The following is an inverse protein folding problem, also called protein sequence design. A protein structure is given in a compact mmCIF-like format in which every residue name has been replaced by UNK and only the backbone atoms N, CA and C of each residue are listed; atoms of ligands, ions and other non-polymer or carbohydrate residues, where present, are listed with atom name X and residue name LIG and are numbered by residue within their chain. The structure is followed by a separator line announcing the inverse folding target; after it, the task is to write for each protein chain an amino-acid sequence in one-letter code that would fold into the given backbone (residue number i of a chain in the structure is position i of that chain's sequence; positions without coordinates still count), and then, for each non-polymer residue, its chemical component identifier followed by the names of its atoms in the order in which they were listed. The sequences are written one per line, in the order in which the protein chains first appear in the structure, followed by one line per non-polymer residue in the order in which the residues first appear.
data_IF_818556718663
#
_entry.id   IF_818556718663
#
_cell.length_a   1.000
_cell.length_b   1.000
_cell.length_c   1.000
_cell.angle_alpha   90.00
_cell.angle_beta   90.00
_cell.angle_gamma   90.00
#
_symmetry.space_group_name_H-M   'P 1'
#
loop_
_entity.id
_entity.type
_entity.pdbx_description
1 polymer ?
#
# COMPACT_ATOMS: atom_id res chain seq x y z
N UNK A 1 33.63 2.73 16.99
CA UNK A 1 34.09 3.73 16.42
C UNK A 1 33.51 4.69 15.60
N UNK A 2 32.98 4.07 14.36
CA UNK A 2 32.91 5.66 13.06
C UNK A 2 31.80 5.49 13.37
N UNK A 3 30.48 5.00 13.65
CA UNK A 3 29.36 4.84 13.89
C UNK A 3 28.74 5.71 15.38
N UNK A 4 29.75 5.15 16.39
CA UNK A 4 29.53 6.38 17.45
C UNK A 4 29.86 7.90 17.11
N UNK A 5 31.36 7.59 16.76
CA UNK A 5 31.71 9.13 15.99
C UNK A 5 30.47 10.57 15.20
N UNK A 6 30.43 9.07 14.15
CA UNK A 6 28.49 9.75 12.98
C UNK A 6 27.99 10.42 14.29
N UNK A 7 26.95 9.64 15.26
CA UNK A 7 26.23 9.76 15.81
C UNK A 7 27.12 11.03 16.77
N UNK A 8 27.68 11.21 17.46
CA UNK A 8 28.27 12.21 18.18
C UNK A 8 27.98 13.89 16.83
N UNK A 9 28.35 13.76 16.06
CA UNK A 9 28.70 14.78 14.93
C UNK A 9 27.64 15.65 14.93
N UNK A 10 26.37 14.31 14.27
CA UNK A 10 24.79 14.55 13.95
C UNK A 10 24.36 15.27 15.33
N UNK A 11 24.45 14.65 16.64
CA UNK A 11 23.72 14.91 17.76
C UNK A 11 24.58 16.56 17.71
N UNK A 12 25.73 17.00 17.70
CA UNK A 12 26.25 18.01 17.69
C UNK A 12 25.45 19.52 16.79
N UNK A 13 25.25 18.30 15.97
CA UNK A 13 25.01 19.81 14.79
C UNK A 13 23.51 20.15 14.39
N UNK A 14 23.20 19.08 15.40
CA UNK A 14 21.39 19.40 15.34
C UNK A 14 20.73 19.23 16.57
N UNK A 15 21.74 19.31 18.03
CA UNK A 15 21.23 19.16 19.29
C UNK A 15 20.27 20.75 19.56
N UNK A 16 20.10 22.24 18.89
CA UNK A 16 19.61 22.89 18.71
C UNK A 16 18.43 23.21 18.19
N UNK A 17 17.83 21.87 16.49
CA UNK A 17 16.94 21.93 16.16
C UNK A 17 15.31 21.04 16.47
N UNK A 18 15.09 22.55 16.82
CA UNK A 18 13.09 22.11 17.31
C UNK A 18 12.36 21.53 17.01
N UNK A 19 12.75 20.95 15.33
CA UNK A 19 11.76 20.54 14.98
C UNK A 19 12.31 18.61 14.90
N UNK A 20 13.69 17.94 14.97
CA UNK A 20 14.27 17.26 15.41
C UNK A 20 13.52 15.95 16.67
N UNK A 21 12.42 15.17 16.92
CA UNK A 21 11.91 14.44 17.91
C UNK A 21 13.05 14.11 18.69
N UNK A 22 13.74 13.63 17.91
CA UNK A 22 14.92 12.16 18.50
C UNK A 22 15.86 11.73 17.65
N UNK A 23 16.68 10.79 18.03
CA UNK A 23 17.67 10.34 16.97
C UNK A 23 17.54 8.81 17.38
N UNK A 24 17.08 8.20 16.18
CA UNK A 24 16.76 6.64 15.67
C UNK A 24 18.47 5.84 15.54
N UNK A 25 18.88 5.26 16.36
CA UNK A 25 20.28 5.40 16.46
C UNK A 25 21.21 3.98 15.72
N UNK A 26 20.14 3.05 15.20
CA UNK A 26 20.78 2.09 14.42
C UNK A 26 19.26 1.44 13.86
N UNK A 27 19.32 1.69 12.63
CA UNK A 27 18.15 0.60 11.79
C UNK A 27 18.51 -1.08 12.01
N UNK A 28 17.32 -1.78 12.28
CA UNK A 28 16.84 -2.62 12.01
C UNK A 28 18.29 -3.82 12.02
N UNK A 29 18.32 -4.16 13.29
CA UNK A 29 19.86 -4.96 13.86
C UNK A 29 19.50 -6.31 13.80
N UNK A 30 20.15 -7.06 12.87
CA UNK A 30 19.89 -8.60 12.41
C UNK A 30 21.14 -9.05 12.52
N UNK A 31 21.54 -9.79 13.69
CA UNK A 31 22.84 -10.56 13.75
C UNK A 31 22.86 -11.56 14.70
N UNK A 32 23.68 -12.33 14.58
CA UNK A 32 23.55 -13.52 15.30
C UNK A 32 24.97 -13.73 16.15
N UNK A 33 25.00 -13.56 16.89
CA UNK A 33 26.29 -13.60 18.00
C UNK A 33 26.75 -14.90 18.59
N UNK A 34 26.06 -15.86 18.41
CA UNK A 34 26.13 -17.26 18.92
C UNK A 34 25.98 -18.34 17.53
N UNK A 35 25.42 -18.12 16.28
CA UNK A 35 25.43 -18.74 15.11
C UNK A 35 24.37 -19.61 15.28
N UNK A 36 23.29 -19.63 16.04
CA UNK A 36 22.66 -20.54 16.03
C UNK A 36 21.21 -20.00 14.98
N UNK A 37 21.11 -18.53 15.07
CA UNK A 37 20.15 -18.16 14.25
C UNK A 37 20.81 -16.75 13.70
N UNK A 38 20.65 -16.98 12.37
CA UNK A 38 21.01 -16.31 11.41
C UNK A 38 20.75 -14.46 11.39
N UNK A 39 19.49 -14.36 12.21
CA UNK A 39 18.85 -13.14 11.85
C UNK A 39 18.70 -12.28 13.60
N UNK A 40 19.32 -13.75 14.61
CA UNK A 40 18.70 -12.66 15.90
C UNK A 40 17.81 -12.72 16.63
N UNK A 41 16.76 -13.38 15.95
CA UNK A 41 15.51 -13.58 16.44
C UNK A 41 15.23 -14.34 17.79
N UNK A 42 15.55 -15.17 17.87
CA UNK A 42 16.26 -16.22 18.76
C UNK A 42 17.59 -15.99 19.98
N UNK A 43 18.24 -15.01 19.41
CA UNK A 43 19.45 -14.26 20.26
C UNK A 43 18.88 -13.91 21.47
N UNK A 44 19.82 -14.74 22.28
CA UNK A 44 20.05 -14.04 23.79
C UNK A 44 21.27 -13.14 24.40
N UNK A 45 22.25 -13.09 23.31
CA UNK A 45 23.46 -13.02 23.95
C UNK A 45 23.49 -11.25 23.17
N UNK A 46 22.57 -10.46 22.87
CA UNK A 46 22.14 -9.26 22.50
C UNK A 46 22.92 -7.89 23.43
N UNK A 47 24.19 -8.59 24.37
CA UNK A 47 24.86 -7.46 24.91
C UNK A 47 25.98 -6.82 23.98
N UNK A 48 26.30 -7.45 22.95
CA UNK A 48 27.22 -6.53 22.04
C UNK A 48 26.26 -5.31 21.24
N UNK A 49 25.50 -5.54 21.38
CA UNK A 49 24.24 -4.39 20.16
C UNK A 49 23.77 -3.47 21.44
N UNK A 50 23.65 -4.19 23.06
CA UNK A 50 23.27 -3.23 23.85
C UNK A 50 24.61 -2.09 24.19
N UNK A 51 25.44 -2.72 24.48
CA UNK A 51 27.11 -2.08 24.49
C UNK A 51 27.16 -0.93 23.37
N UNK A 52 27.22 -1.07 22.01
CA UNK A 52 27.32 -0.12 21.21
C UNK A 52 26.10 0.65 21.19
N UNK A 53 25.03 0.56 21.30
CA UNK A 53 23.91 1.51 21.59
C UNK A 53 24.17 2.39 23.18
N UNK A 54 24.90 1.72 24.05
CA UNK A 54 25.37 2.21 25.52
C UNK A 54 26.19 3.82 24.94
N UNK A 55 27.29 3.25 23.62
CA UNK A 55 28.25 4.07 23.73
C UNK A 55 28.09 5.16 22.88
N UNK A 56 27.12 4.75 21.96
CA UNK A 56 26.60 5.62 20.92
C UNK A 56 25.33 6.86 22.10
N UNK A 57 24.93 6.41 22.93
CA UNK A 57 24.33 7.54 23.42
C UNK A 57 24.82 7.92 24.68
N UNK A 58 25.66 8.06 24.97
CA UNK A 58 27.54 8.55 25.48
C UNK A 58 27.65 9.50 24.94
N UNK A 59 27.81 9.00 23.65
CA UNK A 59 28.55 10.11 22.58
C UNK A 59 27.77 11.04 22.46
N UNK A 60 26.48 10.96 22.62
CA UNK A 60 25.63 11.54 22.10
C UNK A 60 24.93 12.49 23.00
N UNK A 61 24.94 12.22 24.29
CA UNK A 61 24.53 13.08 25.41
C UNK A 61 25.60 13.86 25.96
N UNK A 62 27.48 13.60 25.37
CA UNK A 62 28.44 14.64 25.63
C UNK A 62 28.15 16.08 24.79
N UNK A 63 27.32 16.50 23.68
CA UNK A 63 26.64 17.30 22.91
C UNK A 63 25.55 18.13 23.09
N UNK A 64 24.59 16.90 23.14
CA UNK A 64 22.61 16.90 23.06
C UNK A 64 22.66 16.47 24.45
N UNK A 65 22.10 16.94 25.43
CA UNK A 65 21.46 16.39 26.61
C UNK A 65 19.44 15.77 26.31
N UNK A 66 19.05 16.45 25.18
CA UNK A 66 17.69 16.92 25.26
C UNK A 66 16.88 15.45 24.33
N UNK A 67 17.45 15.74 23.34
CA UNK A 67 17.29 14.50 22.13
C UNK A 67 16.13 13.58 22.72
N UNK A 68 15.38 12.61 22.27
CA UNK A 68 15.30 11.25 22.59
C UNK A 68 15.62 10.38 22.10
N UNK A 69 16.11 9.33 22.29
CA UNK A 69 17.29 8.25 21.25
C UNK A 69 16.11 7.42 21.75
N UNK A 70 15.90 6.70 20.22
CA UNK A 70 14.80 5.84 19.86
C UNK A 70 16.14 5.09 19.85
N UNK A 71 16.23 3.38 20.50
CA UNK A 71 16.71 1.92 20.08
C UNK A 71 15.77 1.02 19.75
N UNK A 72 16.45 0.06 19.04
CA UNK A 72 16.13 -0.95 18.32
C UNK A 72 16.59 -2.61 18.75
N UNK A 73 15.69 -3.37 18.72
CA UNK A 73 15.89 -4.44 19.71
C UNK A 73 16.71 -5.30 17.96
N UNK A 74 17.75 -6.48 18.47
CA UNK A 74 17.73 -7.60 17.49
C UNK A 74 16.36 -7.83 16.60
N UNK A 75 17.06 -8.76 15.45
CA UNK A 75 15.59 -9.20 14.81
C UNK A 75 14.53 -7.92 13.91
N UNK A 76 15.71 -7.29 12.86
CA UNK A 76 14.46 -5.89 12.48
C UNK A 76 14.08 -5.31 13.47
N UNK A 77 14.56 -4.71 14.64
CA UNK A 77 13.85 -4.28 15.39
C UNK A 77 13.02 -4.83 17.07
N UNK A 78 13.03 -5.83 17.04
CA UNK A 78 12.05 -6.31 17.29
C UNK A 78 12.63 -7.89 18.77
N UNK A 79 13.73 -7.94 18.69
CA UNK A 79 13.95 -9.10 19.89
C UNK A 79 14.32 -8.22 20.78
N UNK A 80 14.27 -7.99 22.44
CA UNK A 80 14.69 -6.96 23.01
C UNK A 80 15.39 -7.44 24.13
N UNK A 81 15.83 -9.08 23.89
CA UNK A 81 16.19 -9.68 24.88
C UNK A 81 17.83 -9.45 25.04
N UNK A 82 18.30 -9.05 26.63
CA UNK A 82 19.32 -8.89 26.89
C UNK A 82 19.86 -7.26 27.19
N UNK A 83 18.71 -6.93 26.28
CA UNK A 83 18.94 -5.22 26.25
C UNK A 83 18.59 -4.33 27.60
N UNK A 84 17.92 -5.14 28.46
CA UNK A 84 17.30 -4.04 29.63
C UNK A 84 18.58 -4.28 30.27
N UNK A 85 18.97 -3.77 31.49
CA UNK A 85 17.76 -2.58 31.79
C UNK A 85 18.52 -1.27 30.88
N UNK A 86 17.60 -0.59 30.99
CA UNK A 86 17.99 0.64 30.24
C UNK A 86 18.76 1.51 30.40
N UNK A 87 20.23 2.34 30.11
CA UNK A 87 20.95 3.44 30.39
C UNK A 87 20.29 4.62 30.38
N UNK A 88 19.64 5.19 30.06
CA UNK A 88 19.23 6.53 29.60
C UNK A 88 17.62 6.75 29.76
N UNK A 89 17.47 7.88 30.75
CA UNK A 89 15.97 8.04 31.01
C UNK A 89 15.11 8.79 29.53
N UNK A 90 15.55 9.48 28.63
CA UNK A 90 14.78 9.47 27.54
C UNK A 90 14.90 8.84 26.86
N UNK A 91 14.79 7.65 26.67
CA UNK A 91 14.72 6.37 25.85
C UNK A 91 13.44 6.18 25.25
N UNK A 92 13.06 5.87 23.77
CA UNK A 92 11.97 5.61 23.21
C UNK A 92 12.35 4.00 22.23
N UNK A 93 11.85 2.40 22.97
CA UNK A 93 11.54 1.76 21.97
C UNK A 93 11.05 1.53 20.73
N UNK A 94 11.59 1.47 20.13
CA UNK A 94 11.45 1.48 18.51
C UNK A 94 11.31 -0.49 17.91
N UNK A 95 10.59 -0.43 17.48
CA UNK A 95 9.85 -1.63 16.92
C UNK A 95 9.61 -1.92 15.48
N UNK A 96 9.36 -2.59 14.45
CA UNK A 96 8.97 -2.52 13.12
C UNK A 96 7.92 -4.19 13.23
N UNK A 97 7.08 -3.49 11.96
CA UNK A 97 5.77 -4.67 11.90
C UNK A 97 5.36 -4.59 10.12
N UNK A 98 5.46 -5.74 9.63
CA UNK A 98 5.05 -5.47 8.20
C UNK A 98 3.83 -7.26 7.80
N UNK A 99 4.04 -8.09 8.49
CA UNK A 99 3.54 -9.36 7.94
C UNK A 99 2.53 -9.93 8.59
N UNK A 100 2.23 -9.65 9.64
CA UNK A 100 1.63 -10.20 10.66
C UNK A 100 0.66 -9.58 11.09
N UNK A 101 -0.37 -10.82 11.55
CA UNK A 101 -1.86 -9.92 11.54
C UNK A 101 -1.98 -9.07 12.59
N UNK A 102 -2.76 -7.96 12.93
CA UNK A 102 -3.36 -6.85 13.30
C UNK A 102 -3.60 -7.16 14.96
N UNK A 103 -3.55 -7.90 15.31
CA UNK A 103 -3.77 -7.97 16.63
C UNK A 103 -3.44 -7.59 17.72
N UNK A 104 -3.69 -7.56 18.98
CA UNK A 104 -2.93 -7.23 20.39
C UNK A 104 -2.23 -8.17 20.40
N UNK A 105 -2.55 -9.20 20.48
CA UNK A 105 -1.51 -10.53 20.78
C UNK A 105 -0.17 -10.04 20.11
N UNK A 106 -0.20 -9.78 18.96
CA UNK A 106 0.90 -9.30 17.63
C UNK A 106 2.20 -8.16 18.56
N UNK A 107 1.51 -7.43 19.43
CA UNK A 107 2.36 -6.13 19.93
C UNK A 107 2.04 -6.26 21.50
N UNK A 108 1.66 -7.10 21.70
CA UNK A 108 1.70 -7.86 23.53
C UNK A 108 3.27 -7.49 23.95
N UNK A 109 4.01 -7.92 23.76
CA UNK A 109 5.39 -7.89 24.29
C UNK A 109 6.18 -6.91 24.62
N UNK A 110 5.67 -5.72 23.45
CA UNK A 110 6.04 -4.22 23.53
C UNK A 110 5.02 -3.72 24.27
N UNK A 111 4.14 -4.29 24.70
CA UNK A 111 2.89 -3.44 25.90
C UNK A 111 3.04 -3.59 27.37
N UNK A 112 3.68 -4.34 27.10
CA UNK A 112 4.36 -5.55 28.84
C UNK A 112 5.90 -4.83 28.92
N UNK A 113 7.04 -4.42 27.64
CA UNK A 113 7.89 -4.06 28.31
C UNK A 113 7.83 -1.90 28.64
N UNK A 114 6.48 -1.78 27.49
CA UNK A 114 6.43 -0.45 27.95
C UNK A 114 6.02 -0.10 29.78
N UNK A 115 5.33 -1.19 30.38
CA UNK A 115 4.50 -1.63 31.31
C UNK A 115 5.86 -1.60 32.89
N UNK A 116 6.80 -2.71 32.10
CA UNK A 116 7.53 -3.28 33.04
C UNK A 116 8.58 -2.27 33.16
N UNK A 117 8.85 -1.64 32.08
CA UNK A 117 10.15 -0.90 32.17
C UNK A 117 9.78 1.45 31.99
N UNK A 118 8.52 1.04 32.40
CA UNK A 118 7.88 2.47 32.24
C UNK A 118 8.32 3.60 30.90
N UNK A 119 8.49 2.88 29.79
CA UNK A 119 9.24 3.31 28.69
C UNK A 119 8.07 3.54 27.70
N UNK A 120 8.25 4.36 26.66
CA UNK A 120 7.52 5.01 25.36
C UNK A 120 7.98 3.43 24.59
N UNK A 121 6.60 3.62 23.57
CA UNK A 121 6.91 2.63 22.47
C UNK A 121 6.71 2.59 21.04
N UNK A 122 7.53 3.21 19.98
CA UNK A 122 7.25 3.54 18.98
C UNK A 122 7.19 2.53 18.04
N UNK A 123 6.13 2.61 16.73
CA UNK A 123 6.25 2.09 15.41
C UNK A 123 7.31 2.36 14.57
N UNK A 124 8.54 2.12 14.97
CA UNK A 124 9.21 3.23 14.04
C UNK A 124 9.13 2.94 12.32
N UNK A 125 8.87 1.76 11.89
CA UNK A 125 9.09 1.33 10.33
C UNK A 125 7.46 0.47 10.28
N UNK A 126 6.90 0.54 9.27
CA UNK A 126 5.57 -0.23 8.69
C UNK A 126 5.74 0.31 7.55
N UNK A 127 4.84 -0.74 6.42
CA UNK A 127 4.28 -0.90 5.49
C UNK A 127 4.70 -1.55 4.67
N UNK A 128 5.22 -1.81 3.26
CA UNK A 128 4.70 -2.90 2.20
C UNK A 128 3.75 -4.03 1.81
N UNK A 129 2.57 -3.43 2.12
CA UNK A 129 1.44 -4.39 2.39
C UNK A 129 0.05 -3.58 1.77
N UNK A 130 -1.22 -4.74 1.71
CA UNK A 130 -2.08 -3.75 1.56
C UNK A 130 -2.54 -2.76 1.99
N UNK A 131 -3.72 -1.96 1.41
CA UNK A 131 -4.44 -0.87 1.98
C UNK A 131 -5.27 -1.20 3.44
N UNK A 132 -5.80 -2.50 3.41
CA UNK A 132 -6.29 -2.86 4.47
C UNK A 132 -5.44 -3.11 5.71
N UNK A 133 -4.46 -4.17 5.12
CA UNK A 133 -3.38 -3.87 6.59
C UNK A 133 -3.33 -2.85 7.13
N UNK A 134 -2.63 -1.48 5.98
CA UNK A 134 -2.37 -0.19 6.72
C UNK A 134 -3.13 -0.06 7.65
N UNK A 135 -4.52 0.21 7.01
CA UNK A 135 -5.98 0.68 8.03
C UNK A 135 -6.07 -0.32 9.19
N UNK A 136 -5.89 -1.28 9.22
CA UNK A 136 -5.74 -2.19 10.63
C UNK A 136 -4.86 -2.31 11.40
N UNK A 137 -3.34 -2.04 10.59
CA UNK A 137 -2.02 -1.89 11.82
C UNK A 137 -2.39 -0.25 12.39
N UNK A 138 -2.24 0.47 11.54
CA UNK A 138 -2.75 2.13 12.26
C UNK A 138 -3.91 1.99 13.39
N UNK A 139 -5.16 1.74 13.28
CA UNK A 139 -6.14 1.19 13.92
C UNK A 139 -5.70 0.66 15.21
N UNK A 140 -5.02 -0.65 15.10
CA UNK A 140 -3.98 -0.95 16.34
C UNK A 140 -3.61 -0.20 17.03
N UNK A 141 -2.25 0.59 16.45
CA UNK A 141 -1.08 1.35 16.89
C UNK A 141 -1.93 2.53 17.49
N UNK A 142 -3.28 3.03 17.37
CA UNK A 142 -3.52 4.45 17.68
C UNK A 142 -4.46 3.97 18.88
N UNK A 143 -4.93 2.61 18.79
CA UNK A 143 -6.46 2.17 20.09
C UNK A 143 -5.38 1.57 21.44
N UNK A 144 -3.80 1.85 21.30
CA UNK A 144 -3.14 1.21 22.39
C UNK A 144 -1.84 2.49 22.57
N UNK A 145 -2.23 3.80 21.75
CA UNK A 145 -1.29 4.81 22.10
C UNK A 145 0.08 4.64 21.60
N UNK A 146 0.35 4.71 20.11
CA UNK A 146 1.50 4.04 19.71
C UNK A 146 1.69 5.14 18.92
N UNK A 147 2.32 6.01 18.53
CA UNK A 147 2.59 6.30 17.20
C UNK A 147 3.75 5.60 16.24
N UNK A 148 3.27 5.91 14.84
CA UNK A 148 4.02 5.19 13.92
C UNK A 148 4.23 6.10 13.05
N UNK A 149 5.35 5.00 11.91
CA UNK A 149 5.70 5.77 10.92
C UNK A 149 5.41 4.51 10.31
N UNK A 150 5.74 5.50 8.80
CA UNK A 150 5.04 4.37 7.04
C UNK A 150 6.27 4.32 6.28
N UNK A 151 6.86 3.05 6.01
CA UNK A 151 7.43 3.00 4.84
C UNK A 151 7.23 2.54 4.12
N UNK A 152 7.79 2.83 2.39
CA UNK A 152 8.26 3.71 2.42
C UNK A 152 7.51 5.08 1.58
N UNK A 153 7.78 6.18 1.75
CA UNK A 153 6.80 7.12 1.31
C UNK A 153 7.28 7.45 -0.76
N UNK A 154 8.65 6.76 -0.64
CA UNK A 154 8.84 6.50 -2.33
C UNK A 154 9.24 5.21 -2.35
N UNK A 155 9.10 4.75 -3.65
CA UNK A 155 9.04 2.89 -4.29
C UNK A 155 9.18 3.66 -5.63
N UNK A 156 10.03 2.78 -6.44
CA UNK A 156 10.01 2.78 -7.50
C UNK A 156 8.62 1.28 -8.25
N UNK A 157 8.28 1.81 -9.25
CA UNK A 157 7.27 1.23 -9.34
C UNK A 157 6.72 -0.21 -8.54
N UNK A 158 6.11 0.88 -7.87
CA UNK A 158 5.26 0.33 -6.56
C UNK A 158 3.59 0.57 -6.23
N UNK A 159 3.02 -0.18 -5.97
CA UNK A 159 1.66 -0.12 -5.37
C UNK A 159 1.66 0.68 -4.11
N UNK A 160 2.33 0.06 -3.26
CA UNK A 160 1.93 0.34 -1.83
C UNK A 160 3.18 1.25 -1.26
N UNK A 161 3.75 2.08 -1.73
CA UNK A 161 3.97 3.31 -1.69
C UNK A 161 2.90 4.63 -1.19
N UNK A 162 3.27 5.36 -0.66
CA UNK A 162 2.64 6.72 -0.83
C UNK A 162 2.56 7.62 -1.82
N UNK A 163 3.91 7.50 -2.83
CA UNK A 163 3.81 8.01 -3.82
C UNK A 163 4.71 6.81 -4.94
N UNK A 164 4.46 6.77 -6.08
CA UNK A 164 5.59 5.62 -6.58
C UNK A 164 6.10 6.33 -7.97
N UNK A 165 7.54 6.16 -7.65
CA UNK A 165 8.72 6.77 -9.06
C UNK A 165 8.23 5.47 -10.09
N UNK A 166 8.19 6.35 -11.39
CA UNK A 166 8.61 5.83 -12.81
C UNK A 166 9.92 5.37 -13.04
N UNK A 167 10.44 4.09 -13.52
CA UNK A 167 11.18 2.66 -13.45
C UNK A 167 11.25 3.92 -15.19
N UNK A 168 12.33 4.28 -15.21
CA UNK A 168 13.18 4.58 -16.60
C UNK A 168 13.25 3.27 -17.28
N UNK A 169 13.64 2.96 -18.84
CA UNK A 169 14.28 2.07 -19.52
C UNK A 169 15.51 1.19 -19.42
N UNK A 170 16.31 2.77 -19.08
CA UNK A 170 17.68 2.60 -18.82
C UNK A 170 17.39 2.22 -18.00
N UNK A 171 17.51 2.10 -16.47
CA UNK A 171 16.94 1.81 -15.41
C UNK A 171 16.58 0.23 -15.27
N UNK A 172 15.75 -0.06 -16.19
CA UNK A 172 15.35 -1.88 -16.74
C UNK A 172 16.62 -2.72 -16.95
N UNK A 173 17.38 -1.87 -17.91
CA UNK A 173 18.78 -2.95 -18.58
C UNK A 173 19.67 -2.65 -17.59
N UNK A 174 20.16 -1.57 -16.80
CA UNK A 174 20.66 -1.97 -15.16
C UNK A 174 20.10 -3.01 -14.77
N UNK A 175 19.04 -3.03 -13.91
CA UNK A 175 18.18 -4.06 -12.94
C UNK A 175 17.97 -5.41 -13.86
N UNK A 176 18.08 -6.01 -15.05
CA UNK A 176 18.17 -6.51 -15.89
C UNK A 176 19.75 -7.30 -15.99
N UNK A 177 20.87 -6.59 -15.83
CA UNK A 177 22.20 -6.92 -16.00
C UNK A 177 22.83 -7.45 -14.57
N UNK A 178 21.65 -6.87 -13.41
CA UNK A 178 22.10 -7.35 -11.91
C UNK A 178 21.60 -8.62 -11.70
N UNK A 179 20.31 -8.59 -12.32
CA UNK A 179 19.90 -10.18 -11.60
C UNK A 179 19.93 -11.12 -12.79
N UNK A 180 20.14 -11.01 -13.94
CA UNK A 180 19.92 -11.97 -14.77
C UNK A 180 21.89 -12.30 -15.90
N UNK A 181 22.52 -11.53 -15.57
CA UNK A 181 24.20 -11.37 -16.15
C UNK A 181 23.49 -10.97 -17.38
N UNK A 182 24.66 -10.91 -18.28
CA UNK A 182 24.80 -10.59 -19.77
C UNK A 182 25.98 -9.44 -20.31
N UNK A 183 25.55 -8.90 -21.23
CA UNK A 183 26.37 -7.65 -21.54
C UNK A 183 26.35 -6.34 -20.61
N UNK A 184 27.04 -6.10 -19.94
CA UNK A 184 27.61 -4.97 -19.06
C UNK A 184 27.22 -3.53 -19.75
N UNK A 185 26.23 -2.87 -19.36
CA UNK A 185 26.18 -1.08 -19.96
C UNK A 185 26.97 -0.42 -19.67
N UNK A 186 27.47 0.03 -20.32
CA UNK A 186 28.65 1.35 -20.80
C UNK A 186 28.31 2.08 -19.21
N UNK A 187 29.29 2.52 -18.66
CA UNK A 187 29.35 3.76 -17.87
C UNK A 187 28.68 4.74 -18.06
N UNK A 188 29.23 5.25 -18.86
CA UNK A 188 27.90 6.65 -19.51
C UNK A 188 26.58 6.36 -19.74
N UNK A 189 26.06 4.93 -20.47
CA UNK A 189 24.78 5.01 -19.90
C UNK A 189 23.80 4.52 -18.75
N UNK A 190 24.89 3.77 -17.60
CA UNK A 190 24.23 3.43 -16.27
C UNK A 190 24.28 4.61 -15.59
N UNK A 191 25.24 6.19 -16.18
CA UNK A 191 25.11 7.27 -14.91
C UNK A 191 23.99 8.03 -15.40
N UNK A 192 23.98 8.16 -16.75
CA UNK A 192 22.56 8.48 -17.49
C UNK A 192 21.38 8.57 -17.06
N UNK A 193 20.96 6.59 -17.51
CA UNK A 193 19.87 6.08 -16.94
C UNK A 193 19.60 5.81 -15.02
N UNK A 194 20.55 6.13 -14.10
CA UNK A 194 20.85 6.48 -12.94
C UNK A 194 19.95 7.69 -12.72
N UNK A 195 21.04 9.07 -13.46
CA UNK A 195 20.44 10.61 -13.02
C UNK A 195 19.02 10.73 -13.79
N UNK A 196 18.99 9.97 -14.58
CA UNK A 196 17.14 10.01 -15.76
C UNK A 196 16.40 9.51 -14.14
N UNK A 197 16.60 8.37 -13.24
CA UNK A 197 15.66 7.75 -12.03
C UNK A 197 15.81 8.75 -11.27
N UNK A 198 16.87 9.64 -11.00
CA UNK A 198 17.03 10.41 -9.79
C UNK A 198 16.34 11.62 -9.84
N UNK A 199 15.98 12.35 -11.29
CA UNK A 199 14.79 13.18 -11.43
C UNK A 199 13.54 12.93 -11.28
N UNK A 200 13.56 11.16 -11.46
CA UNK A 200 11.95 10.62 -11.53
C UNK A 200 11.65 10.70 -9.86
N UNK A 201 12.49 10.97 -9.06
CA UNK A 201 12.50 10.82 -7.36
C UNK A 201 11.94 12.27 -7.07
N UNK A 202 12.07 13.12 -8.17
CA UNK A 202 11.65 14.80 -7.59
C UNK A 202 9.92 14.86 -7.93
N UNK A 203 9.06 15.42 -6.86
CA UNK A 203 7.63 15.43 -6.39
C UNK A 203 6.98 15.64 -7.47
N UNK A 204 7.46 16.32 -8.84
CA UNK A 204 6.31 17.13 -9.27
C UNK A 204 6.48 15.91 -10.30
N UNK A 205 7.51 14.50 -10.53
CA UNK A 205 7.68 13.37 -11.72
C UNK A 205 6.77 12.17 -10.52
N UNK A 206 6.22 12.54 -9.04
CA UNK A 206 6.22 11.23 -8.74
C UNK A 206 4.34 11.08 -9.12
N UNK A 207 3.97 9.73 -9.36
CA UNK A 207 2.39 9.31 -9.33
C UNK A 207 2.37 8.83 -7.65
N UNK A 208 0.94 10.72 -6.89
CA UNK A 208 0.26 9.77 -5.65
C UNK A 208 -0.23 8.63 -5.55
N UNK A 209 -0.49 8.01 -5.08
CA UNK A 209 -1.70 7.08 -4.38
C UNK A 209 -2.65 7.53 -3.70
N UNK A 210 -3.64 7.51 -4.16
CA UNK A 210 -4.46 8.17 -2.95
C UNK A 210 -5.17 7.17 -2.24
N UNK A 211 -5.71 6.30 -3.13
CA UNK A 211 -6.18 5.14 -2.42
C UNK A 211 -5.49 4.27 -1.08
N UNK A 212 -3.91 4.64 -0.95
CA UNK A 212 -3.16 4.82 -0.11
C UNK A 212 -2.83 5.62 1.20
N UNK A 213 -3.08 6.64 0.50
CA UNK A 213 -3.73 8.00 1.78
C UNK A 213 -4.95 7.80 2.18
N UNK A 214 -6.23 7.77 1.44
CA UNK A 214 -7.24 7.21 1.99
C UNK A 214 -7.58 6.22 3.08
N UNK A 215 -6.37 5.13 2.85
CA UNK A 215 -6.31 3.78 3.79
C UNK A 215 -5.77 4.27 5.09
N UNK A 216 -4.82 4.82 5.06
CA UNK A 216 -4.03 5.49 6.44
C UNK A 216 -4.54 6.49 7.10
N UNK A 217 -5.49 7.40 6.37
CA UNK A 217 -5.65 8.53 7.43
C UNK A 217 -7.47 8.58 7.39
N UNK A 218 -8.24 8.48 6.47
CA UNK A 218 -9.77 8.42 6.80
C UNK A 218 -10.01 6.95 6.55
N UNK A 219 -9.98 5.91 6.12
CA UNK A 219 -10.35 4.63 6.43
C UNK A 219 -10.45 3.98 7.64
N UNK A 220 -9.11 4.79 8.30
CA UNK A 220 -9.13 4.16 9.91
C UNK A 220 -10.35 4.72 10.53
N UNK A 221 -10.70 5.89 10.42
CA UNK A 221 -11.89 6.86 11.15
C UNK A 221 -13.05 6.39 10.65
N UNK A 222 -13.38 5.78 9.29
CA UNK A 222 -15.04 5.92 8.98
C UNK A 222 -15.22 5.00 7.88
N UNK A 223 -15.98 4.29 7.58
CA UNK A 223 -16.58 3.26 6.47
C UNK A 223 -17.15 3.80 5.11
N UNK A 224 -17.66 5.07 5.03
CA UNK A 224 -18.06 6.16 4.23
C UNK A 224 -17.28 6.27 2.84
N UNK A 225 -18.10 5.58 2.08
CA UNK A 225 -16.65 5.51 0.45
C UNK A 225 -16.37 7.11 0.15
N UNK A 226 -15.46 7.61 -0.79
CA UNK A 226 -15.44 8.80 -1.59
C UNK A 226 -14.85 8.25 -3.25
N UNK A 227 -15.56 9.15 -4.51
CA UNK A 227 -14.85 8.61 -5.60
C UNK A 227 -13.75 8.97 -5.66
N UNK A 228 -13.08 8.22 -6.01
CA UNK A 228 -11.60 8.02 -6.88
C UNK A 228 -11.23 9.22 -7.45
N UNK A 229 -11.77 10.00 -8.20
CA UNK A 229 -11.91 11.08 -9.06
C UNK A 229 -12.95 11.61 -9.24
N UNK A 230 -13.94 12.52 -9.40
CA UNK A 230 -14.59 13.14 -10.22
C UNK A 230 -15.42 12.76 -11.91
N UNK A 231 -15.98 12.06 -11.02
CA UNK A 231 -16.80 11.01 -12.30
C UNK A 231 -18.07 11.75 -13.06
N UNK A 232 -18.13 12.69 -14.20
CA UNK A 232 -19.03 13.57 -14.72
C UNK A 232 -20.03 12.48 -15.63
N UNK A 233 -21.32 12.42 -16.03
CA UNK A 233 -22.23 11.43 -17.07
C UNK A 233 -22.88 12.53 -17.56
N UNK A 234 -23.20 12.17 -18.90
CA UNK A 234 -22.54 11.28 -19.81
C UNK A 234 -21.01 11.08 -20.00
N UNK A 235 -20.40 10.34 -19.91
CA UNK A 235 -18.86 10.22 -19.98
C UNK A 235 -18.25 8.65 -19.61
N UNK A 236 -17.16 8.51 -19.94
CA UNK A 236 -16.53 7.38 -19.76
C UNK A 236 -15.76 7.36 -18.55
N UNK A 237 -16.46 6.18 -17.72
CA UNK A 237 -15.45 5.40 -16.34
C UNK A 237 -14.29 4.56 -16.18
N UNK A 238 -13.49 4.38 -16.01
CA UNK A 238 -12.47 3.34 -16.01
C UNK A 238 -12.71 2.41 -15.18
N UNK A 239 -12.67 1.42 -15.29
CA UNK A 239 -12.63 0.16 -14.14
C UNK A 239 -12.68 0.38 -12.98
N UNK A 240 -11.19 0.45 -13.17
CA UNK A 240 -10.15 1.12 -12.13
C UNK A 240 -10.49 2.15 -11.20
N UNK A 241 -11.34 3.10 -11.43
CA UNK A 241 -11.43 4.09 -11.01
C UNK A 241 -12.86 4.21 -10.21
N UNK A 242 -12.94 2.96 -9.58
CA UNK A 242 -14.09 2.38 -8.31
C UNK A 242 -14.00 3.59 -6.81
N UNK A 243 -14.68 4.12 -6.20
CA UNK A 243 -14.65 4.66 -4.95
C UNK A 243 -13.57 4.39 -4.33
N UNK A 244 -13.21 4.90 -3.34
CA UNK A 244 -12.21 5.09 -1.76
C UNK A 244 -12.81 4.67 -1.12
N UNK A 245 -12.76 3.20 -0.71
CA UNK A 245 -13.11 3.00 0.70
C UNK A 245 -12.40 1.36 0.83
N UNK A 246 -13.03 0.80 1.91
CA UNK A 246 -13.16 -0.30 2.47
C UNK A 246 -13.70 -1.44 1.94
N UNK A 247 -13.26 -2.34 1.29
CA UNK A 247 -13.63 -3.88 1.38
C UNK A 247 -15.30 -4.07 2.13
N UNK A 248 -16.22 -4.72 1.17
CA UNK A 248 -17.60 -4.63 1.40
C UNK A 248 -18.16 -3.20 1.72
N UNK A 249 -17.64 -1.90 1.31
CA UNK A 249 -18.34 -0.80 1.29
C UNK A 249 -17.81 0.29 -0.15
N UNK A 250 -17.21 -0.07 -0.81
CA UNK A 250 -16.28 0.76 -1.81
C UNK A 250 -16.24 0.01 -3.07
N UNK A 251 -16.20 -1.35 -2.99
CA UNK A 251 -15.64 -3.00 -3.54
C UNK A 251 -15.81 -3.76 -2.57
N UNK A 252 -16.38 -5.09 -3.24
CA UNK A 252 -16.20 -6.11 -2.88
C UNK A 252 -15.28 -7.61 -3.46
N UNK A 253 -13.97 -7.80 -3.00
CA UNK A 253 -13.24 -8.55 -3.62
C UNK A 253 -12.91 -9.49 -2.82
N UNK A 254 -12.67 -10.64 -2.87
CA UNK A 254 -12.32 -12.41 -1.90
C UNK A 254 -11.79 -12.63 -1.67
N UNK A 255 -10.28 -12.01 -2.61
CA UNK A 255 -8.83 -11.91 -2.01
C UNK A 255 -8.32 -11.10 -1.58
N UNK A 256 -9.39 -10.45 -1.28
CA UNK A 256 -8.69 -8.72 -0.70
C UNK A 256 -7.10 -8.74 -0.04
N UNK A 257 -7.05 -9.65 0.68
CA UNK A 257 -5.78 -9.51 2.30
C UNK A 257 -5.36 -11.15 1.91
N UNK A 258 -3.70 -10.60 2.39
CA UNK A 258 -2.74 -11.59 2.70
C UNK A 258 -1.93 -11.99 3.71
N UNK A 259 -2.40 -12.29 5.03
CA UNK A 259 -1.46 -12.55 5.92
C UNK A 259 -0.17 -13.52 5.53
N UNK A 260 0.68 -12.92 5.40
CA UNK A 260 2.14 -14.39 5.44
C UNK A 260 2.58 -14.89 6.39
N UNK A 261 1.80 -14.86 7.61
CA UNK A 261 2.62 -15.31 9.03
C UNK A 261 1.55 -16.91 8.99
N UNK A 262 0.46 -17.31 8.48
CA UNK A 262 -0.11 -18.70 8.74
C UNK A 262 0.12 -20.04 7.27
N UNK A 263 0.83 -19.10 6.00
CA UNK A 263 1.67 -20.07 5.32
C UNK A 263 2.69 -20.06 4.32
N UNK A 264 3.52 -19.10 5.19
CA UNK A 264 4.93 -18.96 4.80
C UNK A 264 4.68 -18.19 3.57
N UNK A 265 3.44 -18.27 2.70
CA UNK A 265 3.80 -18.15 1.13
C UNK A 265 2.73 -16.42 0.94
N UNK A 266 3.66 -15.92 0.05
CA UNK A 266 2.89 -14.42 -0.19
C UNK A 266 1.78 -14.86 -1.40
N UNK A 267 0.75 -14.79 -0.57
CA UNK A 267 -0.24 -14.33 -2.17
C UNK A 267 -0.62 -12.64 -2.53
N UNK A 268 -0.54 -12.20 -3.57
CA UNK A 268 -0.79 -10.98 -4.06
C UNK A 268 -2.25 -10.57 -3.69
N UNK A 269 -2.56 -9.08 -3.02
CA UNK A 269 -3.80 -8.81 -3.11
C UNK A 269 -4.32 -8.54 -4.23
N UNK A 270 -3.38 -8.07 -5.27
CA UNK A 270 -3.99 -7.23 -6.57
C UNK A 270 -2.88 -8.48 -7.28
N UNK A 271 -3.50 -8.81 -8.19
CA UNK A 271 -2.54 -10.43 -8.70
C UNK A 271 -1.91 -9.56 -9.91
N UNK A 272 -2.50 -8.34 -10.57
CA UNK A 272 -1.60 -8.12 -11.63
C UNK A 272 -0.40 -6.61 -11.06
N UNK A 273 -0.62 -6.42 -9.33
CA UNK A 273 0.04 -5.26 -8.90
C UNK A 273 0.24 -4.08 -9.88
N UNK A 274 -1.03 -3.51 -10.31
CA UNK A 274 -1.22 -2.23 -10.70
C UNK A 274 -1.87 -1.49 -10.06
N UNK A 275 -1.43 -0.40 -10.13
CA UNK A 275 -2.67 1.41 -10.47
C UNK A 275 -2.49 1.12 -8.94
N UNK A 276 -3.74 0.44 -7.84
CA UNK A 276 -3.95 0.67 -6.77
C UNK A 276 -3.77 -0.82 -5.74
N UNK A 277 -3.35 -0.24 -4.44
CA UNK A 277 -2.73 -1.31 -3.27
C UNK A 277 -3.85 -1.47 -2.78
N UNK A 278 -5.11 -1.67 -2.98
CA UNK A 278 -6.57 -2.38 -2.39
C UNK A 278 -6.61 -3.35 -2.78
N UNK A 279 -7.89 -4.61 -2.76
CA UNK A 279 -7.98 -6.20 -3.11
C UNK A 279 -8.00 -6.19 -4.02
N UNK A 280 -8.60 -5.51 -5.17
CA UNK A 280 -9.27 -5.51 -6.72
C UNK A 280 -7.78 -5.80 -7.63
N UNK A 281 -8.01 -6.76 -8.03
CA UNK A 281 -7.49 -7.17 -9.42
C UNK A 281 -6.87 -6.61 -10.52
N UNK A 282 -6.10 -5.68 -10.55
CA UNK A 282 -5.98 -4.75 -11.88
C UNK A 282 -4.12 -5.18 -12.65
N UNK A 283 -4.69 -4.97 -13.47
CA UNK A 283 -3.61 -5.34 -14.54
C UNK A 283 -3.62 -4.37 -15.91
N UNK A 284 -2.62 -4.41 -16.53
CA UNK A 284 -2.30 -3.95 -17.99
C UNK A 284 -3.53 -4.15 -18.93
N UNK A 285 -4.32 -2.60 -19.41
CA UNK A 285 -5.23 -2.86 -20.77
C UNK A 285 -4.36 -2.82 -21.94
N UNK A 286 -4.85 -3.80 -22.38
CA UNK A 286 -4.18 -3.58 -24.10
C UNK A 286 -5.25 -3.31 -25.39
N UNK A 287 -6.43 -2.57 -24.68
CA UNK A 287 -7.76 -2.30 -25.47
C UNK A 287 -7.21 -0.80 -25.85
N UNK A 288 -7.67 -0.42 -27.10
CA UNK A 288 -7.08 1.26 -27.29
C UNK A 288 -7.54 2.12 -26.68
N UNK A 289 -8.69 2.11 -26.04
CA UNK A 289 -9.50 3.18 -26.03
C UNK A 289 -9.58 2.74 -23.81
N UNK A 290 -8.18 2.76 -23.41
CA UNK A 290 -7.86 2.31 -22.06
C UNK A 290 -7.38 3.47 -21.27
N UNK A 291 -7.37 3.71 -20.19
CA UNK A 291 -6.78 4.46 -19.17
C UNK A 291 -5.43 3.67 -18.84
N UNK A 292 -4.89 2.70 -19.82
CA UNK A 292 -3.61 1.26 -19.34
C UNK A 292 -4.00 0.50 -18.39
N UNK A 293 -5.01 0.32 -18.06
CA UNK A 293 -5.47 -0.60 -17.25
C UNK A 293 -6.75 -1.21 -16.75
N UNK A 294 -7.06 -2.27 -16.40
CA UNK A 294 -8.38 -3.18 -16.14
C UNK A 294 -8.41 -4.05 -15.24
N UNK A 295 -9.58 -4.24 -15.06
CA UNK A 295 -10.13 -5.42 -13.55
C UNK A 295 -9.79 -6.72 -14.37
N UNK A 296 -9.39 -7.53 -13.60
CA UNK A 296 -9.46 -8.97 -14.28
C UNK A 296 -9.85 -10.18 -12.57
N UNK A 297 -9.59 -11.24 -13.23
CA UNK A 297 -9.71 -12.21 -12.40
C UNK A 297 -10.96 -11.74 -11.50
N UNK A 298 -12.34 -11.25 -12.11
CA UNK A 298 -13.46 -11.00 -11.05
C UNK A 298 -13.78 -12.47 -11.15
N UNK A 299 -14.56 -12.51 -9.53
CA UNK A 299 -15.35 -13.66 -9.08
C UNK A 299 -17.06 -13.32 -8.89
N UNK A 300 -17.69 -14.44 -8.78
CA UNK A 300 -18.82 -14.66 -8.97
C UNK A 300 -19.53 -13.77 -7.50
N UNK A 301 -20.09 -12.68 -7.56
CA UNK A 301 -20.44 -12.03 -6.39
C UNK A 301 -19.93 -11.01 -5.80
N UNK A 302 -18.74 -10.45 -6.48
CA UNK A 302 -18.06 -9.38 -6.28
C UNK A 302 -18.68 -8.22 -6.94
N UNK A 303 -18.03 -6.97 -6.44
CA UNK A 303 -18.92 -5.84 -7.04
C UNK A 303 -17.79 -4.15 -6.90
N UNK A 304 -18.11 -3.19 -7.36
CA UNK A 304 -17.58 -1.68 -7.78
C UNK A 304 -18.69 -0.92 -7.59
N UNK A 305 -17.97 0.11 -6.74
CA UNK A 305 -18.85 1.06 -6.62
C UNK A 305 -18.58 2.04 -7.24
N UNK A 306 -19.31 3.07 -7.92
CA UNK A 306 -19.09 4.32 -8.75
C UNK A 306 -19.60 5.50 -8.38
N UNK A 307 -19.14 6.32 -7.85
CA UNK A 307 -20.09 8.21 -6.87
C UNK A 307 -19.44 8.55 -8.33
N UNK A 308 -20.91 8.79 -9.41
CA UNK A 308 -20.80 10.09 -10.60
C UNK A 308 -21.88 10.77 -10.22
N UNK A 309 -21.56 11.83 -11.11
CA UNK A 309 -22.04 13.35 -11.07
C UNK A 309 -23.06 13.59 -12.65
N UNK A 310 -24.76 12.72 -12.47
CA UNK A 310 -25.57 13.60 -13.45
C UNK A 310 -25.64 14.98 -13.24
N UNK A 311 -25.62 15.61 -14.51
CA UNK A 311 -25.64 16.89 -14.51
C UNK A 311 -27.30 17.30 -14.87
N UNK A 312 -28.17 16.39 -15.28
CA UNK A 312 -29.63 16.57 -15.35
C UNK A 312 -30.22 15.15 -15.46
N UNK A 313 -30.90 14.66 -14.72
CA UNK A 313 -31.95 13.40 -14.37
C UNK A 313 -32.08 13.11 -15.78
N UNK A 314 -32.46 12.14 -16.06
CA UNK A 314 -32.71 11.14 -16.97
C UNK A 314 -32.44 10.17 -17.67
N UNK A 315 -32.46 9.33 -18.68
CA UNK A 315 -32.06 7.83 -18.68
C UNK A 315 -30.89 8.15 -19.44
N UNK A 316 -30.33 7.19 -19.13
CA UNK A 316 -28.55 6.87 -20.07
C UNK A 316 -28.44 5.52 -20.18
N UNK A 317 -28.12 5.49 -21.64
CA UNK A 317 -27.53 4.22 -22.32
C UNK A 317 -26.26 3.68 -21.31
N UNK A 318 -26.54 2.65 -20.87
CA UNK A 318 -25.02 2.63 -20.19
C UNK A 318 -24.14 1.04 -20.58
N UNK A 319 -22.90 1.82 -21.81
CA UNK A 319 -22.23 0.87 -22.29
C UNK A 319 -20.90 0.26 -21.51
N UNK A 320 -20.52 -1.40 -21.78
CA UNK A 320 -19.56 -2.10 -20.98
C UNK A 320 -18.88 -2.27 -21.59
N UNK A 321 -17.80 -1.73 -21.50
CA UNK A 321 -16.54 -2.33 -22.74
C UNK A 321 -15.88 -3.61 -21.48
N UNK A 322 -15.63 -4.64 -22.09
CA UNK A 322 -15.20 -5.90 -21.52
C UNK A 322 -14.74 -6.94 -22.34
N UNK A 323 -14.30 -8.10 -22.10
CA UNK A 323 -13.33 -9.32 -22.86
C UNK A 323 -13.73 -10.50 -21.63
N UNK A 324 -13.98 -11.68 -22.24
CA UNK A 324 -14.23 -12.89 -21.52
C UNK A 324 -14.20 -13.58 -21.84
N UNK A 325 -13.80 -14.99 -21.28
CA UNK A 325 -12.78 -16.48 -21.96
C UNK A 325 -14.21 -17.13 -21.26
N UNK A 326 -14.97 -17.04 -20.48
CA UNK A 326 -15.84 -17.47 -20.18
C UNK A 326 -17.06 -17.63 -20.84
N UNK A 327 -18.32 -18.40 -20.78
CA UNK A 327 -19.76 -18.99 -21.80
C UNK A 327 -20.70 -17.92 -21.39
N UNK A 328 -20.37 -17.25 -20.00
CA UNK A 328 -21.62 -16.71 -19.70
C UNK A 328 -21.20 -16.03 -18.24
N UNK A 329 -20.28 -15.03 -18.34
CA UNK A 329 -20.14 -13.95 -17.23
C UNK A 329 -21.80 -13.14 -17.08
N UNK A 330 -22.01 -12.64 -16.30
CA UNK A 330 -22.94 -11.85 -15.60
C UNK A 330 -22.85 -10.56 -14.71
N UNK A 331 -23.45 -9.89 -14.92
CA UNK A 331 -23.77 -8.56 -14.06
C UNK A 331 -25.03 -7.89 -13.51
N UNK A 332 -25.34 -7.35 -12.81
CA UNK A 332 -26.23 -5.83 -12.90
C UNK A 332 -25.80 -4.73 -12.46
N UNK A 333 -27.13 -3.31 -12.70
CA UNK A 333 -26.46 -2.74 -11.79
C UNK A 333 -27.27 -2.29 -10.62
N UNK A 334 -26.82 -1.45 -9.53
CA UNK A 334 -27.68 -0.88 -8.37
C UNK A 334 -27.07 0.78 -8.56
N UNK A 335 -28.00 1.37 -7.71
CA UNK A 335 -28.48 2.53 -7.57
C UNK A 335 -28.52 2.61 -5.70
N UNK A 336 -27.72 3.09 -4.69
CA UNK A 336 -28.02 3.23 -3.47
C UNK A 336 -29.04 1.84 -3.20
N UNK A 337 -28.09 0.79 -3.31
CA UNK A 337 -28.73 -0.38 -3.30
C UNK A 337 -30.41 -1.09 -3.71
N UNK A 338 -30.31 -0.23 -4.90
CA UNK A 338 -31.93 -0.87 -5.69
C UNK A 338 -31.10 -1.25 -6.54
N UNK A 339 -31.90 -2.22 -7.02
CA UNK A 339 -31.60 -2.93 -8.22
C UNK A 339 -31.88 -1.40 -9.77
N UNK A 340 -31.42 -1.29 -10.33
CA UNK A 340 -31.70 -0.14 -11.72
C UNK A 340 -31.82 -1.01 -13.27
N UNK A 341 -31.30 -2.48 -13.38
CA UNK A 341 -31.00 -3.20 -13.90
C UNK A 341 -31.71 -4.52 -14.01
N UNK A 342 -32.11 -5.17 -14.83
CA UNK A 342 -31.52 -6.82 -14.90
C UNK A 342 -30.46 -7.22 -14.84
N UNK A 343 -30.57 -8.87 -14.67
CA UNK A 343 -29.45 -9.27 -14.77
C UNK A 343 -29.07 -9.27 -16.23
N UNK A 344 -27.82 -9.02 -16.78
CA UNK A 344 -27.36 -9.63 -18.03
C UNK A 344 -26.12 -10.21 -18.41
N UNK A 345 -26.41 -11.39 -19.61
CA UNK A 345 -25.30 -12.11 -19.87
C UNK A 345 -24.32 -11.53 -20.88
N UNK A 346 -22.88 -11.67 -20.27
CA UNK A 346 -21.89 -10.77 -20.97
C UNK A 346 -21.71 -12.30 -21.91
N UNK A 347 -21.14 -12.65 -23.21
CA UNK A 347 -20.74 -13.37 -24.09
C UNK A 347 -19.59 -13.81 -23.99
N UNK A 348 -18.91 -14.84 -24.33
CA UNK A 348 -17.70 -15.13 -24.59
C UNK A 348 -16.90 -14.58 -25.62
N UNK A 349 -16.23 -13.41 -25.71
CA UNK A 349 -15.27 -12.83 -26.49
C UNK A 349 -14.38 -13.12 -27.14
N UNK A 350 -13.32 -14.31 -26.38
CA UNK A 350 -12.40 -15.13 -27.00
C UNK A 350 -11.92 -16.59 -26.20
N UNK A 351 -11.14 -17.08 -26.98
CA UNK A 351 -10.30 -18.23 -25.63
C UNK A 351 -9.56 -17.85 -24.83
N UNK A 352 -8.67 -16.56 -25.22
CA UNK A 352 -7.25 -15.93 -24.07
C UNK A 352 -7.81 -14.72 -23.68
N UNK A 353 -8.86 -14.34 -23.68
CA UNK A 353 -9.71 -13.13 -23.22
C UNK A 353 -8.73 -11.39 -23.92
N UNK A 354 -7.83 -12.02 -25.18
CA UNK A 354 -7.31 -10.83 -25.77
C UNK A 354 -8.71 -9.65 -26.96
N UNK A 355 -9.85 -9.95 -26.74
CA UNK A 355 -10.70 -9.47 -27.68
C UNK A 355 -11.99 -8.70 -26.99
N UNK A 356 -11.77 -7.34 -27.35
CA UNK A 356 -12.78 -6.78 -26.23
C UNK A 356 -14.30 -6.65 -26.93
N UNK A 357 -15.42 -6.67 -26.44
CA UNK A 357 -16.89 -6.13 -26.98
C UNK A 357 -17.10 -5.39 -26.01
N UNK A 358 -18.43 -4.51 -26.26
CA UNK A 358 -19.25 -3.40 -26.00
C UNK A 358 -20.56 -4.08 -26.20
N UNK A 359 -20.70 -4.32 -24.66
CA UNK A 359 -22.67 -4.50 -24.23
C UNK A 359 -23.06 -3.06 -23.56
N UNK A 360 -24.29 -2.97 -24.19
CA UNK A 360 -25.42 -1.93 -23.96
C UNK A 360 -26.38 -2.03 -23.18
N UNK A 361 -26.48 -1.59 -22.19
CA UNK A 361 -28.02 -1.72 -21.50
C UNK A 361 -28.73 -0.06 -21.40
N UNK A 362 -29.77 -0.23 -22.00
CA UNK A 362 -30.58 0.93 -22.71
C UNK A 362 -31.08 1.30 -21.29
N UNK A 363 -31.77 2.73 -21.31
CA UNK A 363 -32.55 3.25 -20.44
C UNK A 363 -32.40 3.52 -18.84
N UNK A 364 -31.30 3.13 -18.62
CA UNK A 364 -30.97 3.38 -16.83
C UNK A 364 -31.37 4.62 -16.23
N UNK A 365 -32.32 5.12 -15.59
CA UNK A 365 -32.70 6.15 -15.04
C UNK A 365 -31.88 6.28 -13.77
N UNK A 366 -31.18 7.71 -13.94
CA UNK A 366 -30.45 8.59 -12.91
C UNK A 366 -30.63 9.55 -12.59
N UNK A 367 -30.91 10.16 -11.48
CA UNK A 367 -31.06 11.48 -10.39
C UNK A 367 -30.20 12.56 -10.59
N UNK A 368 -30.64 13.80 -11.13
CA UNK A 368 -29.44 15.18 -10.96
C UNK A 368 -28.76 14.83 -9.75
N UNK A 369 -27.41 15.11 -9.92
CA UNK A 369 -26.70 15.33 -8.75
C UNK A 369 -25.87 13.87 -9.35
N UNK A 370 -25.10 13.82 -7.45
CA UNK A 370 -24.49 12.20 -7.10
C UNK A 370 -25.44 11.08 -7.34
N UNK A 371 -25.30 9.90 -7.85
CA UNK A 371 -25.50 8.77 -7.65
C UNK A 371 -23.91 7.82 -7.59
N UNK A 372 -24.30 6.67 -6.94
CA UNK A 372 -24.25 5.80 -6.55
C UNK A 372 -24.28 4.30 -6.79
N UNK A 373 -23.42 4.32 -8.25
CA UNK A 373 -23.33 2.73 -9.37
C UNK A 373 -23.13 1.75 -9.13
N UNK A 374 -23.26 0.49 -8.50
CA UNK A 374 -22.79 -0.65 -8.30
C UNK A 374 -22.85 -1.61 -9.19
N UNK A 375 -22.15 -1.83 -9.72
CA UNK A 375 -21.98 -2.97 -10.61
C UNK A 375 -21.66 -3.98 -9.93
N UNK A 376 -22.51 -5.14 -9.61
CA UNK A 376 -22.47 -6.87 -9.13
C UNK A 376 -22.18 -7.35 -10.00
N UNK A 377 -21.22 -8.37 -9.63
CA UNK A 377 -20.65 -9.17 -10.96
C UNK A 377 -21.63 -10.93 -10.44
N UNK A 378 -22.77 -11.27 -10.99
CA UNK A 378 -23.63 -12.39 -10.83
C UNK A 378 -22.77 -14.23 -11.01
N UNK A 379 -22.44 -13.04 -12.45
CA UNK A 379 -20.98 -14.81 -12.28
C UNK A 379 -20.08 -13.95 -12.60
N UNK A 380 -18.66 -14.54 -12.38
CA UNK A 380 -17.11 -14.20 -12.85
C UNK A 380 -16.79 -14.59 -14.07
N UNK A 381 -15.43 -14.65 -14.28
CA UNK A 381 -14.59 -14.55 -15.45
C UNK A 381 -14.52 -13.88 -16.59
N UNK A 382 -14.71 -12.40 -16.04
CA UNK A 382 -14.70 -11.10 -17.34
C UNK A 382 -13.91 -10.42 -16.45
N UNK A 383 -13.49 -9.53 -17.67
CA UNK A 383 -12.04 -8.99 -17.37
C UNK A 383 -13.27 -7.40 -17.79
N UNK A 384 -12.59 -6.26 -17.11
CA UNK A 384 -13.85 -4.81 -17.24
C UNK A 384 -12.73 -3.32 -17.81
N UNK A 385 -12.77 -3.49 -18.51
CA UNK A 385 -11.79 -2.23 -18.99
C UNK A 385 -12.90 -0.75 -18.75
N UNK A 386 -13.75 -0.55 -19.05
CA UNK A 386 -14.74 1.20 -19.08
C UNK A 386 -16.50 0.87 -18.97
N UNK A 387 -17.18 1.41 -18.08
CA UNK A 387 -18.28 1.92 -18.29
C UNK A 387 -18.35 3.38 -18.92
N UNK A 388 -19.46 3.25 -20.08
CA UNK A 388 -19.68 4.43 -20.56
C UNK A 388 -21.09 5.49 -20.46
N UNK A 389 -21.65 6.06 -20.33
CA UNK A 389 -22.59 6.56 -19.83
C UNK A 389 -23.20 7.41 -21.06
N UNK A 390 -23.75 7.41 -21.91
CA UNK A 390 -24.58 7.71 -23.03
C UNK A 390 -26.27 8.71 -22.32
N UNK A 391 -26.39 9.76 -22.55
CA UNK A 391 -27.52 10.60 -22.41
C UNK A 391 -28.67 9.62 -23.72
N UNK A 392 -29.99 9.32 -23.40
CA UNK A 392 -30.73 8.38 -24.32
C UNK A 392 -31.44 9.85 -25.09
N UNK A 393 -31.56 9.67 -26.23
CA UNK A 393 -32.05 10.79 -26.88
C UNK A 393 -33.59 10.76 -26.75
N UNK A 394 -34.16 11.34 -26.48
CA UNK A 394 -35.84 11.36 -26.24
C UNK A 394 -36.58 11.36 -27.98
#
# INVERSE_FOLDING_TARGET
RKMIALWQKLANRYKDEPWIGGYDIINEPNWNFTEEDKNGCDEKLNAPLRQLMVDITKAIREVDPNHIIFIEGNCWGNNYEGIFPLWDDNTVLSFHKYWNFNTKESIQEFLDYRKEYNVPIWLGESGENSNVWFKEAINLMEANTIGWAFWPMKKVDNIAGVTSVTKNPGFEIILNYWKNGGGKPSEEFAFNALMQLAENYKMENLTIKPDVIDAMFRQVNTNTTKPYKKNSIPGIIYATEYDLGTNGHAYLDKDFINYRVDTGIRVSWNKGNKMRNDGVDIQTCNDRNSNGYEVFDIQEGEWLQYTVTAETEGAFDVSIRYSSNVTEGAFHLENDKRHISNVFILPKTTNDGAIYETMTIENIKLSKGKNKIKLVFDKGGVILNYLEFKRKKG
#
